data_IF_021882423586
#
_entry.id   IF_021882423586
#
_cell.length_a   1.000
_cell.length_b   1.000
_cell.length_c   1.000
_cell.angle_alpha   90.00
_cell.angle_beta   90.00
_cell.angle_gamma   90.00
#
_symmetry.space_group_name_H-M   'P 1'
#
loop_
_entity.id
_entity.type
_entity.pdbx_description
1 polymer ?
#
# COMPACT_ATOMS: atom_id res chain seq x y z
N UNK A 1 13.48 6.40 12.19
CA UNK A 1 13.70 4.93 11.78
C UNK A 1 14.34 4.73 10.35
N UNK A 2 13.65 4.67 9.56
CA UNK A 2 13.87 4.29 8.01
C UNK A 2 15.90 4.93 7.47
N UNK A 3 15.32 6.26 8.00
CA UNK A 3 16.98 7.05 7.41
C UNK A 3 18.33 6.16 8.49
N UNK A 4 17.93 6.16 9.86
CA UNK A 4 19.13 5.44 10.24
C UNK A 4 19.02 3.95 9.77
N UNK A 5 18.45 3.33 9.38
CA UNK A 5 18.89 2.19 8.86
C UNK A 5 18.98 2.21 7.58
N UNK A 6 18.46 2.77 6.76
CA UNK A 6 19.18 3.49 5.02
C UNK A 6 20.48 3.64 5.48
N UNK A 7 21.20 4.63 6.60
CA UNK A 7 22.24 5.02 6.33
C UNK A 7 23.30 3.67 7.02
N UNK A 8 22.96 2.78 7.77
CA UNK A 8 23.45 1.51 8.41
C UNK A 8 23.92 0.87 7.66
N UNK A 9 23.12 0.35 6.63
CA UNK A 9 23.42 -0.48 5.43
C UNK A 9 23.76 0.31 4.08
N UNK A 10 23.87 1.77 4.22
CA UNK A 10 24.64 2.61 3.15
C UNK A 10 25.99 2.17 3.51
N UNK A 11 26.64 2.42 4.97
CA UNK A 11 27.96 2.66 5.39
C UNK A 11 28.71 0.87 5.14
N UNK A 12 27.64 -0.04 5.21
CA UNK A 12 28.17 -1.50 5.28
C UNK A 12 28.41 -1.89 3.77
N UNK A 13 27.41 -1.34 2.95
CA UNK A 13 27.95 -1.23 1.14
C UNK A 13 29.00 -0.37 1.30
N UNK A 14 29.29 0.90 1.35
CA UNK A 14 30.21 1.14 1.35
C UNK A 14 31.87 0.74 1.58
N UNK A 15 31.43 0.03 3.00
CA UNK A 15 32.57 -1.10 3.40
C UNK A 15 32.85 -2.14 2.80
N UNK A 16 31.73 -2.76 2.49
CA UNK A 16 31.71 -4.02 2.01
C UNK A 16 32.47 -4.07 -0.12
N UNK A 17 31.59 -3.09 -0.15
CA UNK A 17 31.28 -3.39 -2.06
C UNK A 17 32.53 -1.42 -2.74
N UNK A 18 31.92 -0.60 -1.90
CA UNK A 18 32.61 0.26 -2.67
C UNK A 18 33.96 0.11 -2.03
N UNK A 19 34.55 0.45 -1.49
CA UNK A 19 35.99 0.13 -0.29
C UNK A 19 36.81 -0.65 -0.80
N UNK A 20 36.48 -1.71 -1.47
CA UNK A 20 37.66 -3.02 -2.11
C UNK A 20 37.61 -2.85 -3.45
N UNK A 21 36.66 -2.19 -3.99
CA UNK A 21 36.57 -1.93 -5.32
C UNK A 21 38.56 -1.50 -5.89
N UNK A 22 38.33 -2.16 -7.10
CA UNK A 22 40.42 -1.96 -7.74
C UNK A 22 40.11 -0.49 -8.75
N UNK A 23 39.35 0.57 -7.90
CA UNK A 23 39.65 2.00 -8.54
C UNK A 23 40.39 2.89 -8.09
N UNK A 24 40.50 4.20 -8.45
CA UNK A 24 41.27 5.11 -8.01
C UNK A 24 40.42 5.62 -6.91
N UNK A 25 41.48 6.04 -6.12
CA UNK A 25 40.52 7.10 -4.35
C UNK A 25 39.51 8.15 -4.77
N UNK A 26 40.13 8.71 -6.10
CA UNK A 26 38.69 10.24 -6.87
C UNK A 26 37.64 9.37 -7.11
N UNK A 27 37.49 8.08 -7.49
CA UNK A 27 35.81 7.23 -7.54
C UNK A 27 35.55 6.65 -6.54
N UNK A 28 36.14 6.39 -5.45
CA UNK A 28 35.58 5.73 -4.33
C UNK A 28 35.05 6.85 -3.59
N UNK A 29 35.70 7.82 -3.23
CA UNK A 29 34.88 9.03 -2.39
C UNK A 29 33.33 9.24 -3.27
N UNK A 30 33.51 10.21 -3.90
CA UNK A 30 31.89 10.30 -4.85
C UNK A 30 31.21 8.87 -4.91
N UNK A 31 31.53 7.47 -5.27
CA UNK A 31 30.78 6.52 -4.95
C UNK A 31 30.04 6.63 -3.89
N UNK A 32 31.02 6.87 -2.59
CA UNK A 32 30.68 6.09 -1.25
C UNK A 32 29.51 7.36 -0.79
N UNK A 33 29.87 8.73 -1.45
CA UNK A 33 28.92 9.73 -1.33
C UNK A 33 27.78 9.72 -1.96
N UNK A 34 27.59 9.15 -2.63
CA UNK A 34 26.61 8.83 -3.47
C UNK A 34 25.08 7.45 -2.86
N UNK A 35 26.24 6.87 -2.24
CA UNK A 35 25.14 5.49 -1.87
C UNK A 35 24.66 5.99 -0.61
N UNK A 36 25.65 7.02 0.69
CA UNK A 36 25.12 7.72 1.56
C UNK A 36 23.87 8.51 1.09
N UNK A 37 24.00 9.36 -0.36
CA UNK A 37 23.02 10.28 -0.53
C UNK A 37 21.90 9.60 -0.84
N UNK A 38 21.82 8.59 -1.02
CA UNK A 38 20.90 8.05 -1.30
C UNK A 38 20.00 7.12 -0.04
N UNK A 39 20.71 6.82 0.57
CA UNK A 39 20.25 6.24 1.66
C UNK A 39 19.61 7.89 2.82
N UNK A 40 19.85 9.07 2.70
CA UNK A 40 19.32 10.05 3.25
C UNK A 40 18.20 10.82 1.92
N UNK A 41 17.91 10.51 0.75
CA UNK A 41 17.66 11.55 0.56
C UNK A 41 16.08 11.57 0.43
N UNK A 42 15.45 10.98 1.44
CA UNK A 42 13.93 11.21 2.29
C UNK A 42 14.12 12.52 2.74
N UNK A 43 15.30 12.79 3.28
CA UNK A 43 15.48 14.13 3.91
C UNK A 43 16.17 15.04 3.49
N UNK A 44 16.90 14.85 2.37
CA UNK A 44 17.44 15.56 1.54
C UNK A 44 15.84 16.36 0.94
N UNK A 45 14.72 15.57 0.25
CA UNK A 45 14.03 15.91 -0.45
C UNK A 45 13.04 16.86 0.43
N UNK A 46 12.45 16.33 1.82
CA UNK A 46 11.64 17.28 2.56
C UNK A 46 12.47 17.93 3.76
N UNK A 47 13.89 18.49 3.12
CA UNK A 47 14.14 19.47 3.73
C UNK A 47 13.86 20.70 2.15
N UNK A 48 13.85 20.69 1.21
CA UNK A 48 13.91 21.15 -0.16
C UNK A 48 12.71 21.13 -0.82
N UNK A 49 12.07 20.18 -0.94
CA UNK A 49 10.89 20.19 -2.12
C UNK A 49 10.27 19.29 -1.18
N UNK A 50 9.17 19.21 -0.64
CA UNK A 50 7.99 18.78 0.26
C UNK A 50 7.98 18.24 1.11
N UNK A 51 7.73 16.62 1.44
CA UNK A 51 7.78 15.88 2.06
C UNK A 51 8.12 14.49 1.52
N UNK A 52 8.35 13.41 2.61
CA UNK A 52 9.02 11.90 2.17
C UNK A 52 7.58 11.22 1.03
N UNK A 53 6.80 11.58 2.21
CA UNK A 53 5.40 11.32 1.42
C UNK A 53 5.00 11.92 -0.29
N UNK A 54 5.10 13.02 -0.37
CA UNK A 54 4.92 14.00 -1.55
C UNK A 54 6.51 14.99 -1.83
N UNK A 55 7.02 14.29 -2.35
CA UNK A 55 8.15 14.99 -2.59
C UNK A 55 7.53 15.54 -4.08
N UNK A 56 7.90 17.16 -4.35
CA UNK A 56 7.63 17.85 -5.30
C UNK A 56 8.65 17.93 -6.35
N UNK A 57 9.47 16.99 -6.22
CA UNK A 57 10.48 16.78 -7.92
C UNK A 57 9.49 16.11 -8.98
N UNK A 58 10.34 16.26 -10.20
CA UNK A 58 9.95 15.56 -11.41
C UNK A 58 10.11 14.28 -11.41
N UNK A 59 9.29 13.77 -11.67
CA UNK A 59 8.79 12.44 -12.15
C UNK A 59 10.24 11.19 -12.14
N UNK A 60 10.80 11.15 -13.19
CA UNK A 60 11.91 10.68 -13.61
C UNK A 60 12.83 10.83 -12.02
N UNK A 61 12.99 11.70 -11.25
CA UNK A 61 13.92 12.25 -10.46
C UNK A 61 13.50 10.92 -9.06
N UNK A 62 12.33 11.14 -9.03
CA UNK A 62 11.64 10.10 -8.49
C UNK A 62 11.88 8.65 -8.19
N UNK A 63 11.53 8.36 -9.42
CA UNK A 63 11.73 6.88 -9.95
C UNK A 63 13.36 6.77 -10.02
N UNK A 64 14.38 7.50 -9.93
CA UNK A 64 15.68 7.16 -9.94
C UNK A 64 15.86 7.39 -8.47
N UNK A 65 15.32 8.17 -7.85
CA UNK A 65 15.80 8.03 -6.27
C UNK A 65 15.33 6.52 -5.36
N UNK A 66 14.13 6.30 -5.89
CA UNK A 66 13.22 5.25 -5.73
C UNK A 66 13.81 3.74 -5.85
N UNK A 67 14.29 3.68 -7.07
CA UNK A 67 15.29 2.43 -7.87
C UNK A 67 16.76 2.45 -7.27
N UNK A 68 17.29 4.02 -6.30
CA UNK A 68 18.90 4.11 -5.84
C UNK A 68 17.98 3.36 -4.69
N UNK A 69 17.36 3.73 -3.73
CA UNK A 69 16.81 3.18 -2.11
C UNK A 69 16.96 1.77 -2.29
N UNK A 70 15.56 1.68 -3.07
CA UNK A 70 15.38 0.20 -3.28
C UNK A 70 16.59 -0.94 -3.85
N UNK A 71 17.13 -0.10 -4.65
CA UNK A 71 18.61 -1.20 -4.76
C UNK A 71 19.64 -0.78 -3.67
N UNK A 72 19.68 -0.09 -3.05
CA UNK A 72 20.67 0.01 -1.31
C UNK A 72 19.90 -1.06 -0.62
N UNK A 73 18.46 -0.81 0.06
CA UNK A 73 18.24 -2.29 0.63
C UNK A 73 18.47 -3.70 0.56
N UNK A 74 18.19 -3.90 -1.02
CA UNK A 74 18.44 -5.74 -1.53
C UNK A 74 19.52 -6.06 -1.61
N UNK A 75 20.14 -4.74 -2.21
CA UNK A 75 21.87 -4.64 -2.76
C UNK A 75 22.74 -5.35 -1.04
N UNK A 76 22.14 -4.20 -0.35
CA UNK A 76 22.59 -4.95 1.15
C UNK A 76 22.90 -6.09 2.09
N UNK A 77 21.19 -6.45 1.79
CA UNK A 77 20.44 -7.53 1.96
C UNK A 77 21.52 -8.93 1.05
N UNK A 78 21.40 -8.80 0.27
CA UNK A 78 22.36 -9.53 -0.96
C UNK A 78 23.81 -9.59 -0.21
N UNK A 79 24.30 -8.71 -0.25
CA UNK A 79 25.73 -8.69 0.18
C UNK A 79 25.93 -9.19 1.77
N UNK A 80 24.78 -9.08 2.91
CA UNK A 80 24.73 -9.94 4.04
C UNK A 80 25.15 -11.51 3.92
N UNK A 81 24.22 -11.48 2.89
CA UNK A 81 23.54 -13.11 2.68
C UNK A 81 24.92 -13.75 2.55
N UNK A 82 25.94 -13.04 1.22
CA UNK A 82 26.92 -13.45 0.53
C UNK A 82 28.44 -13.38 2.19
N UNK A 83 28.38 -12.58 2.88
CA UNK A 83 28.96 -12.39 3.98
C UNK A 83 28.37 -13.52 5.19
N UNK A 84 27.44 -14.12 5.28
CA UNK A 84 26.69 -15.15 6.18
C UNK A 84 27.32 -16.60 5.31
N UNK A 85 26.59 -16.73 4.42
CA UNK A 85 27.59 -17.67 3.66
C UNK A 85 28.63 -17.99 3.61
N UNK A 86 29.77 -16.76 3.73
CA UNK A 86 31.29 -17.10 3.39
C UNK A 86 31.77 -17.11 4.67
N UNK A 87 31.31 -16.98 5.95
CA UNK A 87 31.38 -17.48 7.02
C UNK A 87 31.18 -18.35 7.44
N UNK A 88 29.82 -19.07 6.74
CA UNK A 88 29.57 -20.67 7.53
C UNK A 88 30.46 -21.63 6.33
N UNK A 89 30.68 -20.87 5.54
CA UNK A 89 32.09 -21.49 4.60
C UNK A 89 33.28 -21.73 5.12
N UNK A 90 33.45 -20.69 5.73
CA UNK A 90 35.10 -21.37 6.76
C UNK A 90 34.67 -21.79 8.07
N UNK A 91 33.48 -21.85 8.56
CA UNK A 91 33.42 -22.70 9.72
C UNK A 91 33.05 -24.15 9.48
N UNK A 92 32.54 -24.57 8.65
CA UNK A 92 32.72 -25.80 8.03
C UNK A 92 34.00 -26.17 7.59
N UNK A 93 34.82 -25.73 7.33
CA UNK A 93 36.12 -26.01 6.68
C UNK A 93 36.38 -26.14 4.89
N UNK A 94 35.10 -25.70 4.28
CA UNK A 94 35.23 -25.38 3.00
C UNK A 94 35.67 -24.38 1.98
N UNK A 95 37.09 -24.65 1.62
CA UNK A 95 38.12 -24.33 1.04
C UNK A 95 37.46 -24.03 -0.46
N UNK A 96 37.18 -24.57 -1.30
CA UNK A 96 35.92 -24.48 -2.55
C UNK A 96 35.18 -23.35 -2.39
N UNK A 97 33.98 -23.77 -1.58
CA UNK A 97 33.09 -22.60 -1.46
C UNK A 97 33.61 -21.18 -0.94
N UNK A 98 34.78 -21.15 -0.02
CA UNK A 98 35.71 -19.91 0.70
C UNK A 98 35.86 -19.67 -0.16
N UNK A 99 36.86 -19.64 -1.46
CA UNK A 99 37.44 -19.14 -2.47
C UNK A 99 36.43 -18.22 -3.72
N UNK A 100 35.21 -19.41 -4.02
CA UNK A 100 34.54 -18.43 -4.95
C UNK A 100 33.59 -17.34 -4.04
N UNK A 101 33.08 -17.44 -3.02
CA UNK A 101 32.37 -16.35 -2.03
C UNK A 101 33.41 -15.09 -1.73
N UNK A 102 34.94 -15.34 -1.77
CA UNK A 102 36.00 -14.47 -1.83
C UNK A 102 35.59 -13.61 -3.05
N UNK A 103 35.39 -13.63 -4.64
CA UNK A 103 35.55 -13.29 -5.20
C UNK A 103 35.18 -12.04 -5.95
N UNK A 104 36.46 -10.73 -5.99
CA UNK A 104 36.23 -9.79 -5.87
C UNK A 104 34.61 -9.36 -6.62
N UNK A 105 34.70 -9.71 -7.86
CA UNK A 105 33.44 -9.22 -8.75
C UNK A 105 32.44 -9.78 -8.25
N UNK A 106 32.10 -10.60 -6.94
CA UNK A 106 30.82 -11.55 -6.35
C UNK A 106 29.88 -9.93 -5.89
N UNK A 107 29.94 -9.28 -4.88
CA UNK A 107 29.70 -8.12 -4.21
C UNK A 107 29.12 -7.09 -5.49
N UNK A 108 30.28 -6.76 -6.35
CA UNK A 108 29.00 -5.40 -7.26
C UNK A 108 28.28 -6.06 -7.95
N UNK A 109 28.75 -7.67 -8.33
CA UNK A 109 27.60 -7.96 -9.45
C UNK A 109 26.08 -8.26 -8.35
N UNK A 110 26.25 -8.80 -7.30
CA UNK A 110 24.81 -8.60 -6.72
C UNK A 110 24.46 -7.59 -6.49
N UNK A 111 24.86 -6.32 -6.05
CA UNK A 111 24.52 -5.13 -6.46
C UNK A 111 24.17 -4.74 -7.84
N UNK A 112 24.47 -5.08 -8.73
CA UNK A 112 24.21 -4.88 -10.10
C UNK A 112 22.80 -5.34 -10.33
N UNK A 113 22.26 -6.73 -9.95
CA UNK A 113 21.15 -7.42 -10.09
C UNK A 113 20.35 -6.64 -9.03
N UNK A 114 20.42 -6.49 -7.92
CA UNK A 114 19.79 -5.75 -6.94
C UNK A 114 19.53 -4.14 -7.95
N UNK A 115 20.00 -3.43 -8.59
CA UNK A 115 19.66 -2.16 -9.10
C UNK A 115 18.86 -3.13 -10.56
N UNK A 116 19.18 -3.70 -11.06
CA UNK A 116 17.87 -4.06 -12.29
C UNK A 116 17.12 -4.63 -11.72
N UNK A 117 16.48 -5.46 -10.54
CA UNK A 117 15.54 -5.87 -9.77
C UNK A 117 14.95 -4.43 -9.52
N UNK A 118 15.08 -3.81 -8.55
CA UNK A 118 14.63 -2.58 -8.09
C UNK A 118 14.01 -1.66 -9.24
N UNK A 119 14.76 -1.26 -10.41
CA UNK A 119 14.68 -0.98 -11.41
C UNK A 119 13.37 -1.44 -12.13
N UNK A 120 12.68 -2.69 -12.15
CA UNK A 120 11.73 -3.55 -12.57
C UNK A 120 10.79 -3.16 -11.92
N UNK A 121 11.02 -3.39 -10.37
CA UNK A 121 10.19 -2.95 -8.77
C UNK A 121 9.31 -1.42 -9.06
N UNK A 122 10.25 -0.69 -9.10
CA UNK A 122 9.70 0.74 -9.39
C UNK A 122 8.69 0.82 -10.79
N UNK A 123 9.34 0.18 -11.61
CA UNK A 123 8.85 0.17 -13.23
C UNK A 123 7.15 -0.47 -12.81
N UNK A 124 7.25 -1.56 -12.00
CA UNK A 124 5.50 -2.21 -11.81
C UNK A 124 5.04 -1.70 -11.07
N UNK A 125 5.64 -0.92 -9.37
CA UNK A 125 4.81 -0.05 -8.59
C UNK A 125 4.50 1.51 -9.70
N UNK A 126 4.96 1.51 -10.67
CA UNK A 126 4.13 3.34 -11.88
C UNK A 126 3.28 2.56 -13.01
N UNK A 127 3.25 1.34 -12.81
CA UNK A 127 2.32 0.76 -13.95
C UNK A 127 0.62 0.46 -13.30
N UNK A 128 -0.53 0.92 -14.28
CA UNK A 128 -1.58 0.76 -14.28
C UNK A 128 -1.87 -0.55 -13.86
N UNK A 129 -2.97 -1.28 -12.35
CA UNK A 129 -3.11 -1.67 -11.74
C UNK A 129 -4.03 -2.30 -12.31
N UNK A 130 -3.67 -4.32 -12.28
CA UNK A 130 -4.72 -4.98 -12.58
C UNK A 130 -5.90 -5.13 -12.26
N UNK A 131 -6.87 -6.04 -13.21
CA UNK A 131 -8.31 -5.86 -12.19
C UNK A 131 -8.34 -6.82 -11.76
N UNK A 132 -8.79 -7.22 -10.44
CA UNK A 132 -8.78 -8.91 -9.81
C UNK A 132 -10.42 -8.84 -9.44
N UNK A 133 -10.84 -10.17 -9.74
CA UNK A 133 -12.05 -10.22 -9.55
C UNK A 133 -12.81 -11.37 -8.82
N UNK A 134 -13.11 -11.29 -7.22
CA UNK A 134 -13.16 -12.51 -6.57
C UNK A 134 -15.12 -12.61 -5.66
N UNK A 135 -15.16 -13.03 -5.66
CA UNK A 135 -16.62 -13.59 -4.55
C UNK A 135 -16.52 -13.51 -3.39
N UNK A 136 -17.57 -13.30 -2.60
CA UNK A 136 -17.40 -12.87 -0.96
C UNK A 136 -19.00 -13.54 -0.36
N UNK A 137 -19.23 -14.76 -0.08
CA UNK A 137 -20.43 -14.83 0.00
C UNK A 137 -20.54 -14.59 1.70
N UNK A 138 -21.71 -13.88 1.97
CA UNK A 138 -22.27 -13.10 3.28
C UNK A 138 -23.21 -14.20 3.71
N UNK A 139 -22.96 -14.20 5.04
CA UNK A 139 -24.09 -14.94 5.83
C UNK A 139 -25.30 -13.83 6.00
N UNK A 140 -26.54 -13.73 5.76
CA UNK A 140 -27.53 -13.17 5.95
C UNK A 140 -27.91 -12.10 4.92
N UNK A 141 -27.58 -12.05 3.68
CA UNK A 141 -27.30 -10.79 2.57
C UNK A 141 -28.40 -11.23 2.03
N UNK A 142 -29.26 -10.39 1.45
CA UNK A 142 -30.78 -10.53 1.24
C UNK A 142 -30.57 -10.85 -0.28
N UNK A 143 -31.59 -11.67 -0.57
CA UNK A 143 -31.96 -12.16 -2.10
C UNK A 143 -31.27 -10.92 -3.11
N UNK A 144 -31.86 -9.51 -3.03
CA UNK A 144 -31.83 -8.45 -3.83
C UNK A 144 -30.56 -8.46 -4.06
N UNK A 145 -29.40 -8.51 -2.88
CA UNK A 145 -28.17 -8.29 -3.41
C UNK A 145 -27.20 -9.62 -3.77
N UNK A 146 -27.28 -10.32 -3.86
CA UNK A 146 -27.03 -11.74 -4.56
C UNK A 146 -26.48 -11.09 -6.03
N UNK A 147 -25.31 -10.98 -6.21
CA UNK A 147 -24.41 -10.87 -7.40
C UNK A 147 -24.34 -9.12 -7.53
N UNK A 148 -24.59 -8.33 -6.08
CA UNK A 148 -24.02 -7.27 -6.00
C UNK A 148 -22.82 -6.83 -6.32
N UNK A 149 -21.75 -5.66 -6.83
CA UNK A 149 -20.58 -5.54 -7.09
C UNK A 149 -20.38 -4.61 -6.91
N UNK A 150 -19.45 -4.41 -5.84
CA UNK A 150 -18.74 -3.75 -5.04
C UNK A 150 -17.11 -3.35 -5.83
N UNK A 151 -16.80 -2.46 -5.98
CA UNK A 151 -15.96 -2.53 -6.38
C UNK A 151 -15.01 -1.61 -5.42
N UNK A 152 -13.73 -2.44 -4.92
CA UNK A 152 -12.78 -1.52 -3.86
C UNK A 152 -11.74 -1.01 -4.67
N UNK A 153 -11.75 0.42 -4.57
CA UNK A 153 -10.18 0.98 -4.48
C UNK A 153 -9.69 1.50 -3.27
N UNK A 154 -7.94 1.56 -3.56
CA UNK A 154 -7.64 2.15 -2.27
C UNK A 154 -6.40 2.32 -2.13
N UNK A 155 -5.49 3.03 -1.71
CA UNK A 155 -3.90 3.17 -1.88
C UNK A 155 -3.35 3.89 -3.31
N UNK A 156 -4.61 4.85 -3.08
CA UNK A 156 -4.42 5.61 -5.01
C UNK A 156 -2.75 6.30 -4.78
N UNK A 157 -2.50 6.80 -4.13
CA UNK A 157 -1.25 7.79 -4.22
C UNK A 157 -1.28 8.75 -4.94
N UNK A 158 -2.32 9.06 -5.61
CA UNK A 158 -2.40 10.33 -6.34
C UNK A 158 -0.94 11.42 -6.29
N UNK A 159 -0.23 11.51 -6.84
CA UNK A 159 1.05 12.53 -6.94
C UNK A 159 2.13 12.84 -7.78
N UNK A 160 3.20 13.34 -7.64
CA UNK A 160 4.10 13.51 -8.71
C UNK A 160 4.60 12.39 -9.36
N UNK A 161 4.45 11.55 -8.58
CA UNK A 161 4.47 9.47 -9.68
C UNK A 161 3.75 9.11 -10.09
N UNK A 162 2.29 9.13 -9.45
CA UNK A 162 1.26 8.84 -10.41
C UNK A 162 0.44 9.77 -10.10
N UNK A 163 0.29 10.31 -11.53
CA UNK A 163 -0.03 11.93 -11.84
C UNK A 163 -1.35 11.29 -12.54
N UNK A 164 -1.94 12.42 -12.42
CA UNK A 164 -3.55 12.55 -13.30
C UNK A 164 -3.75 11.97 -14.37
N UNK A 165 -2.97 11.57 -15.57
CA UNK A 165 -3.26 10.72 -16.68
C UNK A 165 -3.03 8.85 -16.28
N UNK A 166 -2.00 8.63 -15.15
CA UNK A 166 -2.40 7.08 -14.43
C UNK A 166 -3.53 7.21 -14.04
N UNK A 167 -4.41 8.13 -13.27
CA UNK A 167 -5.31 8.22 -12.26
C UNK A 167 -6.25 8.07 -13.13
N UNK A 168 -6.69 8.76 -14.14
CA UNK A 168 -7.48 8.62 -15.42
C UNK A 168 -7.76 7.03 -16.09
N UNK A 169 -6.59 6.86 -16.08
CA UNK A 169 -6.86 5.01 -16.76
C UNK A 169 -7.20 4.40 -15.49
N UNK A 170 -6.64 4.36 -14.38
CA UNK A 170 -7.27 3.71 -12.96
C UNK A 170 -9.21 3.59 -13.33
N UNK A 171 -9.58 5.45 -13.11
CA UNK A 171 -11.22 5.18 -13.65
C UNK A 171 -11.69 4.67 -14.65
N UNK A 172 -11.08 4.68 -15.70
CA UNK A 172 -11.36 3.98 -17.12
C UNK A 172 -11.65 2.64 -16.91
N UNK A 173 -10.22 2.17 -16.42
CA UNK A 173 -10.29 0.61 -16.10
C UNK A 173 -11.68 0.29 -15.00
N UNK A 174 -12.12 0.84 -14.22
CA UNK A 174 -13.00 0.60 -12.63
C UNK A 174 -14.09 1.04 -13.83
N UNK A 175 -14.26 2.16 -13.96
CA UNK A 175 -15.98 2.17 -15.04
C UNK A 175 -16.18 0.78 -16.08
N UNK A 176 -15.25 0.34 -16.51
CA UNK A 176 -15.60 -0.79 -17.42
C UNK A 176 -15.65 -2.20 -16.95
N UNK A 177 -15.36 -1.98 -15.38
CA UNK A 177 -15.80 -3.72 -14.78
C UNK A 177 -17.16 -2.96 -14.49
N UNK A 178 -18.24 -1.94 -14.83
CA UNK A 178 -19.26 -1.85 -14.55
C UNK A 178 -19.96 -2.17 -13.03
N UNK A 179 -19.23 -1.58 -11.67
CA UNK A 179 -19.59 -1.71 -10.41
C UNK A 179 -21.32 -0.94 -9.90
N UNK A 180 -21.83 -1.82 -8.92
CA UNK A 180 -23.29 -0.85 -8.56
C UNK A 180 -23.01 -0.19 -7.49
N UNK A 181 -21.55 -0.08 -6.90
CA UNK A 181 -21.14 0.57 -5.59
C UNK A 181 -19.66 1.08 -5.88
N UNK A 182 -18.95 1.81 -5.60
CA UNK A 182 -17.38 2.00 -5.72
C UNK A 182 -17.40 2.65 -4.09
N UNK A 183 -16.18 2.00 -3.50
CA UNK A 183 -15.61 2.60 -1.86
C UNK A 183 -14.40 1.83 -2.18
N UNK A 184 -14.10 3.44 -1.78
CA UNK A 184 -12.26 3.97 -1.48
C UNK A 184 -12.17 3.41 0.00
N UNK A 185 -11.53 2.54 0.04
CA UNK A 185 -10.90 2.91 1.76
C UNK A 185 -9.31 3.46 1.76
N UNK A 186 -9.00 4.41 1.45
CA UNK A 186 -8.32 5.54 2.10
C UNK A 186 -7.14 5.27 1.23
N UNK A 187 -6.00 6.68 1.44
CA UNK A 187 -5.18 6.68 1.00
C UNK A 187 -5.08 7.10 -0.52
N UNK A 188 -5.91 8.41 -0.64
CA UNK A 188 -6.47 8.74 -2.59
C UNK A 188 -5.12 9.50 -2.91
N UNK A 189 -4.42 10.28 -1.70
CA UNK A 189 -3.50 11.10 -2.41
C UNK A 189 -2.40 11.70 -1.37
N UNK A 190 -1.51 12.26 -2.55
CA UNK A 190 -0.30 12.57 -1.44
C UNK A 190 0.15 14.29 -1.92
N UNK A 191 0.08 14.45 -0.53
CA UNK A 191 0.46 16.28 -0.98
C UNK A 191 -0.56 17.05 -0.35
N UNK A 192 -0.52 18.32 -0.84
CA UNK A 192 -1.65 19.62 -0.45
C UNK A 192 -2.65 19.70 -1.73
N UNK A 193 -3.82 20.11 -1.51
CA UNK A 193 -4.76 20.15 -2.59
C UNK A 193 -4.66 20.64 -3.69
N UNK A 194 -3.73 21.97 -3.67
CA UNK A 194 -3.55 23.01 -4.68
C UNK A 194 -2.11 21.99 -5.68
N UNK A 195 -1.68 21.26 -4.40
CA UNK A 195 -0.61 20.48 -5.64
C UNK A 195 -0.72 19.89 -6.39
N UNK A 196 -1.99 19.17 -5.90
CA UNK A 196 -2.72 17.51 -6.26
C UNK A 196 -4.26 17.87 -7.20
N UNK A 197 -4.33 18.76 -7.11
CA UNK A 197 -5.64 19.32 -8.22
C UNK A 197 -5.75 18.48 -9.34
N UNK A 198 -4.89 18.98 -10.24
CA UNK A 198 -4.91 18.46 -11.64
C UNK A 198 -4.82 16.40 -11.39
N UNK A 199 -3.92 15.71 -10.60
CA UNK A 199 -3.65 14.53 -10.34
C UNK A 199 -5.23 14.17 -10.02
N UNK A 200 -5.85 14.48 -9.04
CA UNK A 200 -6.96 13.95 -8.43
C UNK A 200 -8.49 13.99 -9.33
N UNK A 201 -8.34 15.44 -9.93
CA UNK A 201 -9.50 15.85 -10.76
C UNK A 201 -10.04 14.74 -12.05
N UNK A 202 -9.28 13.79 -11.92
CA UNK A 202 -9.91 12.37 -12.47
C UNK A 202 -11.20 11.76 -12.11
N UNK A 203 -10.52 11.46 -10.57
CA UNK A 203 -11.57 10.84 -9.80
C UNK A 203 -13.03 10.93 -10.13
N UNK A 204 -13.28 12.38 -10.04
CA UNK A 204 -15.05 12.66 -10.36
C UNK A 204 -15.15 11.83 -12.01
N UNK A 205 -14.83 11.46 -12.23
CA UNK A 205 -15.11 10.29 -13.40
C UNK A 205 -15.54 8.85 -12.82
N UNK A 206 -15.06 8.69 -11.67
CA UNK A 206 -16.08 7.34 -11.31
C UNK A 206 -17.45 7.23 -11.27
N UNK A 207 -18.01 6.14 -11.52
CA UNK A 207 -19.75 6.14 -11.95
C UNK A 207 -19.66 4.56 -11.20
N UNK A 208 -20.78 4.28 -10.04
CA UNK A 208 -21.34 3.70 -9.97
C UNK A 208 -22.93 3.92 -9.57
N UNK A 209 -23.89 2.97 -10.00
CA UNK A 209 -25.33 3.37 -9.48
C UNK A 209 -25.57 4.09 -8.15
N UNK A 210 -24.93 3.20 -7.47
CA UNK A 210 -25.41 3.28 -5.59
C UNK A 210 -24.01 4.58 -5.30
N UNK A 211 -23.41 5.19 -6.21
CA UNK A 211 -22.60 6.06 -6.07
C UNK A 211 -20.48 5.67 -5.73
N UNK A 212 -20.36 6.71 -4.91
CA UNK A 212 -19.18 6.42 -4.66
C UNK A 212 -18.68 6.87 -3.08
N UNK A 213 -18.35 6.16 -2.31
CA UNK A 213 -18.32 5.80 -0.92
C UNK A 213 -16.78 6.20 -0.19
N UNK A 214 -16.11 6.89 0.54
CA UNK A 214 -14.89 7.04 0.59
C UNK A 214 -14.76 6.99 2.36
N UNK A 215 -13.53 6.27 2.44
CA UNK A 215 -13.07 6.95 3.91
C UNK A 215 -11.68 7.40 3.64
N UNK A 216 -10.78 8.09 4.93
CA UNK A 216 -9.39 8.26 4.95
C UNK A 216 -8.81 7.10 5.16
N UNK A 217 -7.46 7.48 4.44
CA UNK A 217 -6.69 6.34 4.94
C UNK A 217 -5.90 7.66 6.00
N UNK A 218 -4.32 7.07 6.52
CA UNK A 218 -3.20 7.95 6.70
C UNK A 218 -2.75 9.17 6.37
N UNK A 219 -2.49 8.80 4.51
CA UNK A 219 -2.26 9.85 3.83
C UNK A 219 -2.81 10.99 4.20
N UNK A 220 -4.23 11.11 4.26
CA UNK A 220 -5.26 12.48 4.22
C UNK A 220 -4.89 13.26 5.48
N UNK A 221 -4.33 12.95 6.21
CA UNK A 221 -4.18 13.13 7.28
C UNK A 221 -2.68 14.47 7.38
N UNK A 222 -1.64 13.83 6.36
CA UNK A 222 0.09 14.20 6.44
C UNK A 222 -0.19 15.57 5.70
N UNK A 223 -1.46 16.34 4.82
CA UNK A 223 -1.23 17.48 4.92
C UNK A 223 -3.05 17.50 4.27
N UNK A 224 -3.55 18.81 4.88
CA UNK A 224 -4.52 19.53 4.62
C UNK A 224 -5.86 19.04 4.73
N UNK A 225 -5.86 18.32 6.09
CA UNK A 225 -7.14 16.83 6.17
C UNK A 225 -8.31 17.53 5.70
N UNK A 226 -8.56 18.73 6.37
CA UNK A 226 -9.95 19.63 6.38
C UNK A 226 -10.25 19.70 4.93
N UNK A 227 -9.38 20.44 3.82
CA UNK A 227 -9.38 20.81 2.82
C UNK A 227 -9.70 19.72 1.78
N UNK A 228 -8.95 18.59 2.11
CA UNK A 228 -8.86 17.30 1.52
C UNK A 228 -10.71 16.62 1.71
N UNK A 229 -11.23 16.47 2.64
CA UNK A 229 -12.63 16.26 2.78
C UNK A 229 -13.50 17.25 2.15
N UNK A 230 -13.19 18.38 2.11
CA UNK A 230 -14.11 19.01 1.27
C UNK A 230 -14.31 19.02 0.15
N UNK A 231 -12.82 18.83 -0.83
CA UNK A 231 -12.65 18.17 -1.95
C UNK A 231 -13.16 16.95 -2.59
N UNK A 232 -13.02 15.82 -1.85
CA UNK A 232 -13.65 14.52 -2.00
C UNK A 232 -15.09 14.84 -2.12
N UNK A 233 -15.43 15.66 -1.05
CA UNK A 233 -17.15 15.52 -1.00
C UNK A 233 -17.49 16.76 -2.20
N UNK A 234 -16.66 17.64 -2.66
CA UNK A 234 -16.66 18.49 -3.55
C UNK A 234 -16.81 17.57 -5.60
N UNK A 235 -16.17 16.54 -5.25
CA UNK A 235 -16.13 15.37 -6.62
C UNK A 235 -17.54 14.41 -6.53
N UNK A 236 -18.39 14.57 -5.78
CA UNK A 236 -19.46 13.73 -5.56
C UNK A 236 -19.45 12.18 -4.56
N UNK A 237 -18.06 12.64 -4.10
CA UNK A 237 -17.92 11.13 -3.33
C UNK A 237 -18.57 11.72 -1.81
N UNK A 238 -19.44 10.48 -1.10
CA UNK A 238 -19.94 10.17 0.26
C UNK A 238 -18.31 9.83 1.25
N UNK A 239 -18.12 10.95 1.39
CA UNK A 239 -16.99 10.43 2.60
C UNK A 239 -17.85 10.29 4.10
N UNK A 240 -17.40 9.15 4.58
CA UNK A 240 -17.59 8.51 5.72
C UNK A 240 -16.88 9.07 6.95
N UNK A 241 -16.83 9.09 8.45
CA UNK A 241 -16.14 9.72 9.20
C UNK A 241 -16.81 8.75 10.30
N UNK A 242 -16.41 7.46 10.66
CA UNK A 242 -17.42 6.87 12.14
C UNK A 242 -18.64 7.37 11.92
N UNK A 243 -19.35 6.94 10.73
CA UNK A 243 -21.10 7.27 10.22
C UNK A 243 -21.18 5.98 9.04
N UNK A 244 -22.37 5.57 8.91
CA UNK A 244 -22.66 4.74 7.71
C UNK A 244 -23.49 5.53 7.13
N UNK A 245 -23.43 4.85 6.17
CA UNK A 245 -24.91 5.25 4.64
C UNK A 245 -25.50 3.11 4.40
N UNK A 246 -26.52 3.90 3.86
CA UNK A 246 -27.28 2.27 3.69
C UNK A 246 -27.61 2.30 2.09
N UNK A 247 -27.49 1.32 1.52
CA UNK A 247 -27.65 0.70 -0.21
C UNK A 247 -29.39 0.12 0.05
N UNK A 248 -30.52 0.86 -1.07
CA UNK A 248 -31.54 -0.03 -0.56
C UNK A 248 -31.59 -0.35 -2.09
N UNK A 249 -32.50 -1.77 -1.87
CA UNK A 249 -33.02 -2.35 -3.06
C UNK A 249 -34.44 -3.27 -2.93
N UNK A 250 -35.21 -2.93 -3.24
CA UNK A 250 -36.82 -3.65 -2.90
C UNK A 250 -36.79 -4.26 -1.67
N UNK A 251 -37.28 -2.75 -0.87
CA UNK A 251 -36.82 -3.19 0.67
C UNK A 251 -35.93 -3.83 1.19
N UNK A 252 -34.90 -4.34 1.01
CA UNK A 252 -34.37 -4.83 1.47
C UNK A 252 -32.58 -3.50 1.43
N UNK A 253 -31.72 -3.81 2.43
CA UNK A 253 -30.62 -2.83 2.86
C UNK A 253 -29.81 -3.37 3.29
N UNK A 254 -28.51 -3.09 3.09
CA UNK A 254 -26.96 -3.21 2.71
C UNK A 254 -26.35 -2.28 3.62
N UNK A 255 -26.01 -2.13 4.67
CA UNK A 255 -24.90 -1.06 5.83
C UNK A 255 -23.65 -1.15 5.33
N UNK A 256 -23.26 0.49 4.58
CA UNK A 256 -21.79 0.44 4.50
C UNK A 256 -21.27 1.61 5.50
N UNK A 257 -20.77 1.17 6.19
CA UNK A 257 -19.92 1.71 7.84
C UNK A 257 -18.52 1.83 7.26
N UNK A 258 -18.09 3.37 7.80
CA UNK A 258 -16.36 4.00 7.52
C UNK A 258 -16.42 4.07 8.96
N UNK A 259 -15.24 3.95 9.00
CA UNK A 259 -14.14 4.33 10.40
C UNK A 259 -13.24 5.51 9.76
N UNK A 260 -12.71 6.56 10.56
CA UNK A 260 -11.30 7.30 10.46
C UNK A 260 -10.01 6.62 10.55
N UNK A 261 -9.12 6.89 10.39
CA UNK A 261 -7.70 6.36 10.84
C UNK A 261 -7.27 6.91 12.06
N UNK A 262 -6.37 5.31 12.39
CA UNK A 262 -6.05 5.90 13.92
C UNK A 262 -4.91 6.89 14.09
N UNK A 263 -4.09 7.57 13.08
CA UNK A 263 -3.39 8.48 12.70
C UNK A 263 -3.53 9.65 13.34
N UNK A 264 -5.62 9.72 13.50
CA UNK A 264 -6.11 10.72 13.24
C UNK A 264 -6.02 11.49 14.62
N UNK A 265 -5.43 10.88 15.70
CA UNK A 265 -5.22 11.07 16.78
C UNK A 265 -4.11 12.28 17.18
N UNK A 266 -3.06 12.17 16.46
CA UNK A 266 -1.68 12.50 16.21
C UNK A 266 -2.07 14.37 15.44
N UNK A 267 -3.30 14.24 14.94
CA UNK A 267 -3.76 15.14 14.78
C UNK A 267 -5.10 16.72 15.32
N UNK A 268 -5.44 15.56 16.91
CA UNK A 268 -6.13 16.01 17.37
C UNK A 268 -7.40 15.47 16.95
N UNK A 269 -7.73 14.62 16.00
CA UNK A 269 -8.91 14.84 15.07
C UNK A 269 -9.51 12.87 15.73
N UNK A 270 -10.69 12.84 15.06
CA UNK A 270 -11.71 11.78 15.99
C UNK A 270 -11.37 10.40 15.57
N UNK A 271 -10.49 9.54 16.55
CA UNK A 271 -10.27 8.54 16.25
C UNK A 271 -11.25 7.40 15.77
N UNK A 272 -10.88 6.21 15.36
CA UNK A 272 -11.69 5.17 14.88
C UNK A 272 -12.53 4.47 15.76
N UNK A 273 -14.05 4.93 15.68
CA UNK A 273 -15.40 4.50 16.39
C UNK A 273 -16.47 3.56 15.54
N UNK A 274 -16.17 2.30 16.00
CA UNK A 274 -17.23 1.49 15.01
C UNK A 274 -18.50 1.33 15.90
N UNK A 275 -18.88 1.86 16.81
CA UNK A 275 -19.74 1.50 17.95
C UNK A 275 -20.84 3.13 17.49
N UNK A 276 -19.83 4.20 16.72
CA UNK A 276 -20.23 5.48 16.56
C UNK A 276 -20.62 5.67 15.23
N UNK A 277 -19.94 4.62 14.26
CA UNK A 277 -20.35 4.60 13.31
C UNK A 277 -21.77 4.05 12.68
N UNK A 278 -21.81 2.56 13.51
CA UNK A 278 -23.58 2.09 13.20
C UNK A 278 -24.38 2.38 14.18
N UNK A 279 -24.29 3.70 14.83
CA UNK A 279 -25.47 4.45 15.72
C UNK A 279 -26.33 4.40 14.99
N UNK A 280 -27.39 3.90 14.98
CA UNK A 280 -29.11 4.06 14.06
C UNK A 280 -28.81 3.22 13.11
N UNK A 281 -28.10 2.39 12.53
CA UNK A 281 -27.80 1.23 11.65
C UNK A 281 -29.02 0.13 11.73
N UNK A 282 -29.73 -0.42 10.72
CA UNK A 282 -30.77 -1.30 11.17
C UNK A 282 -29.84 -2.89 11.77
N UNK A 283 -30.17 -3.02 12.36
CA UNK A 283 -29.74 -4.27 13.19
C UNK A 283 -29.49 -5.64 12.54
N UNK A 284 -30.48 -5.45 11.55
CA UNK A 284 -30.79 -6.90 10.39
C UNK A 284 -30.18 -6.40 8.83
N UNK A 285 -29.61 -5.26 8.89
CA UNK A 285 -29.30 -5.72 7.56
C UNK A 285 -27.36 -6.09 7.91
N UNK A 286 -27.10 -6.84 6.80
CA UNK A 286 -25.44 -7.04 6.68
C UNK A 286 -24.67 -5.82 6.94
N UNK A 287 -23.75 -5.91 7.61
CA UNK A 287 -22.78 -4.75 7.49
C UNK A 287 -21.59 -4.86 6.34
N UNK A 288 -21.21 -3.99 5.42
CA UNK A 288 -19.31 -3.89 4.96
C UNK A 288 -18.85 -2.75 5.55
N UNK A 289 -17.81 -3.04 6.46
CA UNK A 289 -16.93 -2.48 7.03
C UNK A 289 -15.93 -1.44 6.26
N UNK A 290 -15.76 -0.78 5.98
CA UNK A 290 -14.51 0.56 5.53
C UNK A 290 -13.83 0.69 6.63
N UNK A 291 -12.20 -0.04 6.82
CA UNK A 291 -11.81 0.70 7.51
C UNK A 291 -10.27 0.82 6.93
N UNK A 292 -9.54 1.40 6.83
CA UNK A 292 -8.16 1.50 6.14
C UNK A 292 -6.86 0.28 6.06
N UNK A 293 -7.02 0.60 7.60
CA UNK A 293 -5.91 -0.96 8.25
C UNK A 293 -6.44 -1.26 9.25
N UNK A 294 -5.68 -3.12 8.72
CA UNK A 294 -6.56 -4.41 8.66
C UNK A 294 -6.43 -4.86 10.18
N UNK A 295 -5.48 -4.23 11.29
CA UNK A 295 -5.27 -4.18 12.34
C UNK A 295 -6.70 -4.96 13.42
N UNK A 296 -7.60 -3.80 13.24
CA UNK A 296 -8.84 -4.00 14.13
C UNK A 296 -9.07 -4.55 13.78
N UNK A 297 -9.22 -5.74 12.81
CA UNK A 297 -10.23 -6.60 12.36
C UNK A 297 -10.90 -7.49 13.47
N UNK A 298 -10.42 -7.97 13.94
CA UNK A 298 -10.86 -9.03 15.25
C UNK A 298 -11.34 -8.27 16.66
N UNK A 299 -11.49 -6.86 16.47
CA UNK A 299 -12.13 -6.33 17.50
C UNK A 299 -13.41 -5.81 16.62
N UNK A 300 -12.99 -5.48 15.14
CA UNK A 300 -14.62 -5.43 14.44
C UNK A 300 -15.66 -6.49 13.89
N UNK A 301 -14.69 -7.40 14.10
CA UNK A 301 -15.79 -8.36 13.76
C UNK A 301 -16.49 -9.18 15.04
N UNK A 302 -16.66 -8.25 16.21
CA UNK A 302 -17.34 -8.38 17.30
C UNK A 302 -18.26 -7.84 17.64
N UNK A 303 -18.29 -6.58 16.74
CA UNK A 303 -19.76 -5.75 16.40
C UNK A 303 -20.57 -6.41 15.28
N UNK A 304 -20.81 -7.52 14.69
CA UNK A 304 -21.25 -8.31 13.94
C UNK A 304 -21.03 -7.65 12.14
N UNK A 305 -19.74 -7.17 12.43
CA UNK A 305 -19.64 -7.14 10.66
C UNK A 305 -19.62 -8.06 10.11
N UNK A 306 -19.89 -8.20 8.47
CA UNK A 306 -19.87 -9.66 8.04
C UNK A 306 -18.93 -9.12 6.61
N UNK A 307 -18.40 -7.87 6.50
CA UNK A 307 -17.55 -7.92 5.48
C UNK A 307 -15.99 -6.68 6.01
N UNK A 308 -15.29 -7.06 6.08
CA UNK A 308 -14.41 -5.79 5.89
C UNK A 308 -13.70 -5.68 5.31
N UNK A 309 -13.60 -4.04 4.24
CA UNK A 309 -12.51 -4.10 3.40
C UNK A 309 -11.34 -2.94 3.82
N UNK A 310 -9.78 -3.45 3.55
CA UNK A 310 -8.79 -2.57 4.08
C UNK A 310 -7.52 -2.29 2.94
N UNK A 311 -7.43 -1.53 3.14
CA UNK A 311 -6.02 -1.23 2.68
C UNK A 311 -4.66 -1.33 3.12
N UNK A 312 -3.93 0.05 3.12
CA UNK A 312 -2.49 0.48 3.72
C UNK A 312 -1.53 -0.59 3.86
N UNK A 313 -1.44 -2.17 3.52
CA UNK A 313 -0.13 -2.65 3.47
C UNK A 313 0.71 -3.00 2.41
N UNK A 314 -0.08 -2.42 1.17
CA UNK A 314 0.30 -2.69 0.06
C UNK A 314 0.78 -3.81 -0.51
N UNK A 315 0.02 -5.15 0.23
CA UNK A 315 0.23 -6.30 0.44
C UNK A 315 2.25 -6.84 0.61
N UNK A 316 2.61 -5.74 1.26
CA UNK A 316 3.96 -6.30 1.88
C UNK A 316 4.97 -5.11 1.08
N UNK A 317 4.83 -5.16 -0.52
CA UNK A 317 5.58 -4.20 -1.41
C UNK A 317 6.12 -5.36 -1.76
N UNK A 318 7.35 -6.08 -1.38
CA UNK A 318 8.11 -6.58 -2.01
C UNK A 318 8.10 -8.46 -1.24
N UNK A 319 8.01 -9.39 -2.17
CA UNK A 319 8.02 -10.67 -1.43
C UNK A 319 8.89 -11.03 -0.58
N UNK A 320 8.97 -11.33 0.82
CA UNK A 320 9.55 -11.41 1.95
C UNK A 320 9.29 -10.28 2.81
N UNK A 321 9.11 -9.48 2.21
CA UNK A 321 9.09 -8.24 3.60
C UNK A 321 7.57 -7.90 3.81
N UNK A 322 6.67 -8.83 3.20
CA UNK A 322 5.36 -9.19 3.46
C UNK A 322 4.99 -9.68 4.78
N UNK A 323 5.72 -10.93 5.45
CA UNK A 323 5.79 -11.16 6.65
C UNK A 323 5.95 -10.29 7.63
N UNK A 324 7.16 -8.88 7.59
CA UNK A 324 7.02 -7.72 8.21
C UNK A 324 5.90 -6.70 8.32
N UNK A 325 5.57 -6.49 7.54
CA UNK A 325 3.97 -5.91 7.18
C UNK A 325 3.06 -6.91 7.95
N UNK A 326 2.76 -8.12 7.76
CA UNK A 326 2.20 -8.68 8.25
C UNK A 326 1.98 -8.60 10.01
N UNK A 327 2.61 -8.77 10.63
CA UNK A 327 3.18 -8.43 11.98
C UNK A 327 2.77 -7.26 12.26
N UNK A 328 3.10 -6.07 11.59
CA UNK A 328 3.19 -4.63 11.98
C UNK A 328 1.55 -4.54 11.89
N UNK A 329 0.72 -5.62 11.51
CA UNK A 329 -0.78 -4.97 10.91
C UNK A 329 -1.42 -6.04 11.05
N UNK A 330 -1.35 -6.47 13.00
CA UNK A 330 -2.17 -7.52 13.29
C UNK A 330 -1.97 -9.32 12.63
N UNK A 331 -1.59 -9.19 12.01
CA UNK A 331 -1.20 -10.57 11.38
C UNK A 331 -2.04 -10.96 9.52
N UNK A 332 -2.19 -9.71 9.35
CA UNK A 332 -2.92 -9.46 8.13
C UNK A 332 -2.18 -8.81 6.86
N UNK A 333 -1.77 -9.00 5.38
CA UNK A 333 -1.08 -8.32 4.54
C UNK A 333 -1.64 -8.15 3.39
N UNK A 334 -2.45 -9.09 2.55
CA UNK A 334 -2.61 -9.09 1.60
C UNK A 334 -4.23 -10.11 1.30
N UNK A 335 -5.15 -10.76 0.76
CA UNK A 335 -6.24 -11.17 0.32
C UNK A 335 -7.19 -11.30 1.45
N UNK A 336 -7.81 -12.76 1.37
CA UNK A 336 -9.17 -12.65 2.06
C UNK A 336 -8.71 -13.62 3.23
N UNK A 337 -9.42 -13.33 4.23
CA UNK A 337 -9.26 -14.08 5.74
C UNK A 337 -10.46 -14.12 6.77
N UNK A 338 -10.89 -15.44 7.27
CA UNK A 338 -11.93 -15.42 7.68
C UNK A 338 -11.59 -15.10 9.59
N UNK A 339 -12.15 -14.12 9.82
CA UNK A 339 -11.70 -13.36 11.23
C UNK A 339 -13.33 -13.32 12.37
N UNK A 340 -13.52 -14.48 13.20
CA UNK A 340 -14.72 -15.24 13.87
C UNK A 340 -16.10 -14.56 13.25
N UNK A 341 -16.20 -15.14 12.51
CA UNK A 341 -17.19 -14.98 11.40
C UNK A 341 -17.37 -13.74 10.69
N UNK A 342 -16.20 -12.77 10.38
CA UNK A 342 -16.48 -11.78 9.22
C UNK A 342 -15.27 -12.50 8.50
N UNK A 343 -15.70 -11.99 7.24
CA UNK A 343 -14.74 -11.80 5.83
C UNK A 343 -14.30 -10.66 6.26
N UNK A 344 -12.60 -11.05 6.09
CA UNK A 344 -11.75 -9.28 6.06
C UNK A 344 -11.33 -10.16 5.09
N UNK A 345 -10.96 -8.82 3.69
CA UNK A 345 -10.56 -8.20 2.73
C UNK A 345 -9.55 -7.45 2.80
N UNK A 346 -7.97 -7.24 2.06
CA UNK A 346 -7.14 -6.61 2.30
C UNK A 346 -6.65 -6.48 1.08
N UNK A 347 -6.57 -5.51 0.32
CA UNK A 347 -6.39 -4.99 -0.87
C UNK A 347 -4.95 -5.00 -0.97
N UNK A 348 -3.64 -5.41 -1.98
CA UNK A 348 -2.67 -4.61 -2.44
C UNK A 348 -2.49 -3.03 -2.86
N UNK A 349 -4.02 -2.41 -2.44
CA UNK A 349 -3.91 -0.86 -3.27
C UNK A 349 -3.46 -0.85 -4.85
N UNK A 350 -3.86 0.37 -5.34
CA UNK A 350 -3.91 0.54 -6.89
C UNK A 350 -2.35 0.98 -7.23
N UNK A 351 -2.39 2.63 -6.30
CA UNK A 351 -0.85 3.01 -6.35
C UNK A 351 0.05 2.47 -5.60
N UNK A 352 1.14 3.36 -5.20
CA UNK A 352 2.47 3.49 -4.14
C UNK A 352 2.58 4.57 -3.38
N UNK A 353 3.20 5.41 -2.42
CA UNK A 353 3.78 6.17 -2.20
C UNK A 353 5.01 6.56 -2.36
N UNK A 354 5.90 7.72 -2.78
CA UNK A 354 6.72 7.93 -3.30
C UNK A 354 7.38 7.95 -2.08
N UNK A 355 7.46 7.24 -1.18
CA UNK A 355 8.89 6.77 -0.48
C UNK A 355 8.72 5.60 -0.72
N UNK A 356 8.27 4.54 -0.98
CA UNK A 356 8.48 3.40 -1.35
C UNK A 356 8.05 2.55 -2.44
N UNK A 357 8.53 3.24 -3.50
CA UNK A 357 7.52 2.91 -4.84
C UNK A 357 7.84 1.80 -5.55
N UNK A 358 8.31 0.72 -5.01
CA UNK A 358 9.20 -0.44 -5.18
C UNK A 358 7.61 -1.86 -4.98
N UNK A 359 7.32 -2.30 -6.08
CA UNK A 359 6.54 -3.77 -6.45
C UNK A 359 7.47 -5.07 -6.50
N UNK A 360 7.57 -6.27 -5.80
CA UNK A 360 8.10 -6.78 -6.71
C UNK A 360 7.80 -8.34 -5.84
N UNK A 361 6.84 -9.05 -6.99
CA UNK A 361 6.33 -10.62 -6.30
C UNK A 361 4.90 -10.02 -6.33
N UNK A 362 4.68 -8.68 -5.44
CA UNK A 362 3.13 -8.16 -4.89
C UNK A 362 2.96 -7.45 -5.72
N UNK A 363 1.30 -7.94 -6.88
CA UNK A 363 1.58 -6.75 -8.34
C UNK A 363 0.02 -5.77 -7.43
N UNK A 364 -0.24 -4.71 -7.95
CA UNK A 364 -1.27 -3.31 -7.58
C UNK A 364 -2.42 -4.10 -8.06
N UNK A 365 -3.18 -4.01 -7.59
CA UNK A 365 -5.12 -3.95 -7.97
C UNK A 365 -6.14 -3.18 -7.99
N UNK A 366 -7.27 -3.30 -8.75
CA UNK A 366 -8.26 -3.04 -8.24
C UNK A 366 -9.22 -4.04 -8.21
N UNK A 367 -9.74 -4.09 -7.33
CA UNK A 367 -10.59 -5.23 -6.67
C UNK A 367 -12.02 -5.15 -6.98
N UNK A 368 -12.51 -5.90 -7.97
CA UNK A 368 -14.09 -6.01 -8.28
C UNK A 368 -14.91 -7.59 -7.25
N UNK A 369 -15.77 -6.93 -6.27
CA UNK A 369 -16.13 -7.93 -5.34
C UNK A 369 -17.26 -7.64 -5.50
N UNK A 370 -17.84 -8.95 -6.26
CA UNK A 370 -19.33 -10.15 -6.60
C UNK A 370 -19.51 -10.33 -4.66
N UNK A 371 -21.32 -9.61 -4.41
CA UNK A 371 -21.33 -10.59 -2.99
C UNK A 371 -22.43 -11.86 -3.42
N UNK A 372 -22.20 -12.40 -2.32
CA UNK A 372 -23.22 -13.91 -2.68
C UNK A 372 -23.68 -14.10 -1.47
N UNK A 373 -25.04 -14.63 -1.89
CA UNK A 373 -25.79 -15.22 -0.80
C UNK A 373 -25.62 -16.60 0.00
N UNK A 374 -25.18 -16.59 1.38
CA UNK A 374 -24.47 -18.22 1.79
C UNK A 374 -23.88 -18.10 3.28
N UNK A 375 -23.61 -19.00 3.15
CA UNK A 375 -22.40 -18.90 4.62
C UNK A 375 -20.99 -18.57 3.85
N UNK A 376 -20.39 -17.98 4.88
CA UNK A 376 -18.85 -17.79 4.26
C UNK A 376 -18.22 -18.95 4.80
N UNK A 377 -17.61 -18.37 3.20
CA UNK A 377 -16.25 -19.62 2.59
C UNK A 377 -15.25 -19.92 3.78
N UNK A 378 -15.38 -21.26 4.30
CA UNK A 378 -14.54 -21.32 5.28
C UNK A 378 -13.12 -22.04 4.90
N UNK A 379 -12.78 -22.01 3.89
CA UNK A 379 -11.39 -22.51 2.98
C UNK A 379 -10.79 -21.40 2.72
N UNK A 380 -11.24 -19.80 3.35
CA UNK A 380 -10.06 -18.99 3.35
C UNK A 380 -8.92 -18.87 3.88
N UNK A 381 -7.80 -18.71 3.21
CA UNK A 381 -6.43 -19.12 3.96
C UNK A 381 -6.47 -18.79 5.23
N UNK A 382 -6.35 -19.59 6.25
CA UNK A 382 -6.02 -18.92 7.83
C UNK A 382 -4.64 -18.27 7.28
N UNK A 383 -4.14 -16.52 8.07
CA UNK A 383 -3.63 -16.37 8.11
C UNK A 383 -2.14 -17.15 8.66
N UNK A 384 -1.01 -17.19 7.45
CA UNK A 384 0.02 -18.21 8.10
C UNK A 384 1.04 -17.47 8.86
#
# INVERSE_FOLDING_TARGET
MLSVVGVLLALYVVWRVVWPLRVSLSLRGPLGLLVVSLALHHRIVARFAGTMASPEIPKPVIAVLATGFTALLIGALAVLLLDILLLGARLLRRPRATAALRTAWLRPAAMGAALVVSAYGVWQGMAVPQTRQIEVTLDGLPAQFDGYRVLQLTDIHASRLLTGDWVAQVVANSNALSPDLVVITGDLIDGTVTARAADFAPLAGLRAPDGVIAITGNHEYYAQYADWMQAFRAQGMQVLENTHTEVRRDGAVLTIAGVTDPVAARYGLPMPNLSAALAGADPRAPVILLDHRPGAARANAAHGVALQLSGHTHGGHILGMDQLVKHANGGYVSGRYAVDGMTLYVSNGAGLWAGFAARIGVPSEITLITLRQGAPDRQIARAL
#
